data_IF_441514314409
#
_entry.id   IF_441514314409
#
_cell.length_a   1.000
_cell.length_b   1.000
_cell.length_c   1.000
_cell.angle_alpha   90.00
_cell.angle_beta   90.00
_cell.angle_gamma   90.00
#
_symmetry.space_group_name_H-M   'P 1'
#
loop_
_entity.id
_entity.type
_entity.pdbx_description
1 polymer ?
#
# COMPACT_ATOMS: atom_id res chain seq x y z
N UNK A 1 69.27 -22.24 -8.60
CA UNK A 1 68.31 -21.34 -7.48
C UNK A 1 67.21 -20.59 -8.50
N UNK A 2 65.67 -21.70 -8.47
CA UNK A 2 65.02 -20.98 -9.48
C UNK A 2 63.94 -20.54 -8.44
N UNK A 3 63.88 -19.56 -8.65
CA UNK A 3 62.35 -18.30 -7.80
C UNK A 3 61.23 -18.49 -8.35
N UNK A 4 60.49 -19.45 -7.78
CA UNK A 4 58.74 -19.66 -8.07
C UNK A 4 58.35 -18.47 -7.92
N UNK A 5 57.65 -17.65 -8.13
CA UNK A 5 56.36 -16.63 -8.25
C UNK A 5 55.30 -17.43 -8.41
N UNK A 6 54.66 -17.47 -7.09
CA UNK A 6 53.01 -18.07 -7.32
C UNK A 6 52.43 -16.64 -7.63
N UNK A 7 52.11 -16.66 -8.50
CA UNK A 7 50.95 -15.36 -8.69
C UNK A 7 49.31 -15.55 -8.16
N UNK A 8 49.06 -14.95 -6.83
CA UNK A 8 47.93 -15.22 -6.32
C UNK A 8 46.62 -14.60 -7.06
N UNK A 9 45.83 -15.24 -7.45
CA UNK A 9 44.55 -15.48 -8.45
C UNK A 9 43.72 -15.06 -7.29
N UNK A 10 43.37 -13.59 -7.32
CA UNK A 10 42.38 -13.64 -6.31
C UNK A 10 41.04 -13.37 -6.48
N UNK A 11 40.02 -14.41 -6.44
CA UNK A 11 38.82 -14.79 -6.65
C UNK A 11 37.95 -14.06 -6.03
N UNK A 12 37.02 -12.75 -6.70
CA UNK A 12 36.57 -12.23 -6.19
C UNK A 12 35.10 -12.82 -6.73
N UNK A 13 34.40 -13.08 -5.56
CA UNK A 13 33.49 -13.86 -5.29
C UNK A 13 32.21 -12.41 -4.95
N UNK A 14 31.61 -12.37 -6.68
CA UNK A 14 30.28 -11.46 -6.52
C UNK A 14 29.12 -12.49 -6.03
N UNK A 15 28.87 -12.03 -4.62
CA UNK A 15 27.38 -11.98 -4.22
C UNK A 15 26.39 -11.73 -5.27
N UNK A 16 25.79 -12.16 -5.65
CA UNK A 16 24.25 -12.00 -6.63
C UNK A 16 23.90 -11.90 -5.48
N UNK A 17 22.82 -11.17 -4.96
CA UNK A 17 21.63 -11.00 -4.20
C UNK A 17 20.53 -11.73 -5.05
N UNK A 18 19.90 -12.95 -5.44
CA UNK A 18 19.08 -13.25 -6.14
C UNK A 18 17.79 -12.82 -5.34
N UNK A 19 17.41 -11.49 -5.81
CA UNK A 19 16.11 -10.89 -5.46
C UNK A 19 14.99 -11.85 -6.13
N UNK A 20 14.55 -12.73 -5.24
CA UNK A 20 13.53 -13.94 -5.00
C UNK A 20 12.52 -12.85 -5.88
N UNK A 21 12.14 -12.75 -7.25
CA UNK A 21 11.28 -12.06 -8.13
C UNK A 21 9.72 -12.74 -7.36
N UNK A 22 8.83 -12.01 -6.50
CA UNK A 22 7.68 -12.85 -6.16
C UNK A 22 6.91 -13.33 -7.32
N UNK A 23 6.63 -14.25 -7.32
CA UNK A 23 5.88 -14.44 -8.78
C UNK A 23 4.56 -14.67 -8.10
N UNK A 24 4.19 -12.94 -8.39
CA UNK A 24 2.36 -12.71 -8.10
C UNK A 24 1.63 -13.65 -9.31
N UNK A 25 0.93 -14.02 -8.71
CA UNK A 25 -0.62 -14.80 -9.13
C UNK A 25 -1.37 -14.22 -9.45
N UNK A 26 -1.74 -13.49 -8.83
CA UNK A 26 -2.90 -12.07 -8.99
C UNK A 26 -1.69 -10.90 -8.64
N UNK A 27 -2.41 -9.60 -9.39
CA UNK A 27 -1.68 -8.49 -9.48
C UNK A 27 -2.71 -7.57 -8.66
N UNK A 28 -2.67 -6.58 -8.18
CA UNK A 28 -3.60 -5.32 -7.39
C UNK A 28 -4.66 -4.89 -7.90
N UNK A 29 -4.76 -4.83 -9.40
CA UNK A 29 -5.61 -4.80 -10.32
C UNK A 29 -6.66 -5.92 -10.56
N UNK A 30 -6.70 -6.88 -10.25
CA UNK A 30 -7.45 -8.71 -10.08
C UNK A 30 -8.48 -7.86 -9.15
N UNK A 31 -8.46 -7.23 -8.27
CA UNK A 31 -8.96 -7.03 -7.09
C UNK A 31 -9.71 -5.71 -7.16
N UNK A 32 -11.49 -5.70 -6.33
CA UNK A 32 -11.85 -4.57 -6.26
C UNK A 32 -12.09 -4.40 -4.54
N UNK A 33 -13.02 -3.30 -4.25
CA UNK A 33 -13.48 -3.00 -2.91
C UNK A 33 -14.66 -1.55 -3.21
N UNK A 34 -15.28 -1.91 -2.01
CA UNK A 34 -16.56 -1.43 -1.88
C UNK A 34 -16.26 0.43 -1.48
N UNK A 35 -16.90 1.24 -2.40
CA UNK A 35 -16.23 2.44 -1.83
C UNK A 35 -17.13 3.00 -0.52
N UNK A 36 -16.59 4.10 -0.08
CA UNK A 36 -17.53 4.33 1.13
C UNK A 36 -18.98 5.23 1.12
N UNK A 37 -19.06 5.52 -0.62
CA UNK A 37 -20.27 5.70 -1.07
C UNK A 37 -21.09 4.28 -1.64
N UNK A 38 -20.89 2.91 -1.16
CA UNK A 38 -21.50 2.04 -1.54
C UNK A 38 -20.91 1.44 -3.25
N UNK A 39 -20.56 2.10 -3.75
CA UNK A 39 -20.02 1.52 -4.99
C UNK A 39 -18.95 0.85 -5.03
N UNK A 40 -18.84 0.17 -6.20
CA UNK A 40 -17.54 -0.96 -6.37
C UNK A 40 -16.48 -0.45 -6.82
N UNK A 41 -15.73 0.04 -6.50
CA UNK A 41 -14.31 0.40 -6.92
C UNK A 41 -13.52 -0.55 -7.79
N UNK A 42 -13.60 -1.17 -8.84
CA UNK A 42 -12.71 -1.88 -9.50
C UNK A 42 -11.45 -1.54 -10.33
N UNK A 43 -10.52 -2.08 -9.33
CA UNK A 43 -8.66 -1.87 -9.32
C UNK A 43 -8.41 -1.80 -11.11
N UNK A 44 -9.59 -2.47 -11.75
CA UNK A 44 -8.65 -2.78 -13.28
C UNK A 44 -8.94 -1.32 -13.84
N UNK A 45 -9.58 -0.44 -13.42
CA UNK A 45 -9.84 0.98 -13.53
C UNK A 45 -8.49 1.47 -13.47
N UNK A 46 -7.76 1.75 -12.57
CA UNK A 46 -6.31 1.82 -12.07
C UNK A 46 -5.27 1.38 -13.10
N UNK A 47 -5.08 0.10 -13.89
CA UNK A 47 -4.11 -0.31 -15.10
C UNK A 47 -3.18 1.21 -15.06
N UNK A 48 -2.06 0.42 -15.02
CA UNK A 48 -0.90 1.30 -15.75
C UNK A 48 -1.20 2.82 -14.37
N UNK A 49 -1.39 2.79 -13.78
CA UNK A 49 -1.28 3.93 -12.47
C UNK A 49 -0.67 3.38 -11.33
N UNK A 50 0.13 4.48 -10.92
CA UNK A 50 0.78 4.28 -9.34
C UNK A 50 -0.24 4.21 -8.36
N UNK A 51 -0.14 2.95 -7.51
CA UNK A 51 -0.69 3.15 -6.00
C UNK A 51 -0.64 3.25 -5.03
N UNK A 52 -1.35 4.47 -4.18
CA UNK A 52 -0.98 4.76 -2.78
C UNK A 52 -1.54 4.31 -1.82
N UNK A 53 -1.84 2.96 -1.57
CA UNK A 53 -2.89 2.08 -0.71
C UNK A 53 -2.66 2.72 0.55
N UNK A 54 -3.28 3.20 1.55
CA UNK A 54 -3.28 3.47 3.06
C UNK A 54 -3.94 3.19 3.67
N UNK A 55 -3.87 2.55 4.80
CA UNK A 55 -5.19 2.28 6.39
C UNK A 55 -5.44 3.39 6.84
N UNK A 56 -6.45 3.94 7.34
CA UNK A 56 -6.41 5.41 7.75
C UNK A 56 -7.97 5.25 8.78
N UNK A 57 -7.56 6.11 10.05
CA UNK A 57 -8.60 6.13 11.40
C UNK A 57 -8.71 7.91 11.87
N UNK A 58 -9.83 7.82 11.96
CA UNK A 58 -10.07 9.23 12.43
C UNK A 58 -9.59 9.65 13.76
N UNK A 59 -9.45 8.71 14.73
CA UNK A 59 -8.95 9.26 16.29
C UNK A 59 -7.14 8.71 16.48
N UNK A 60 -6.91 8.82 15.27
CA UNK A 60 -4.88 8.51 15.39
C UNK A 60 -3.98 9.48 15.74
N UNK A 61 -3.08 9.38 16.02
CA UNK A 61 -2.30 10.21 16.53
C UNK A 61 -1.65 11.09 14.84
N UNK A 62 -1.35 10.11 14.27
CA UNK A 62 -1.19 10.59 12.85
C UNK A 62 -2.54 11.09 12.12
N UNK A 63 -3.52 10.98 12.68
CA UNK A 63 -4.78 11.24 11.15
C UNK A 63 -4.53 12.82 10.51
N UNK A 64 -3.25 13.72 11.12
CA UNK A 64 -2.90 14.96 10.46
C UNK A 64 -1.96 14.52 8.88
N UNK A 65 -1.92 13.56 8.81
CA UNK A 65 -1.07 12.73 7.87
C UNK A 65 -2.35 13.02 6.46
N UNK A 66 -3.61 13.00 6.38
CA UNK A 66 -4.96 13.22 5.95
C UNK A 66 -4.33 14.63 4.75
N UNK A 67 -3.87 15.31 5.55
CA UNK A 67 -4.10 16.68 4.85
C UNK A 67 -2.04 16.78 3.64
N UNK A 68 -1.09 15.59 3.94
CA UNK A 68 -0.14 15.71 3.00
C UNK A 68 -0.59 14.52 2.18
N UNK A 69 -1.61 13.41 2.28
CA UNK A 69 -2.14 12.46 1.17
C UNK A 69 -3.35 13.36 0.50
N UNK A 70 -4.04 14.68 0.42
CA UNK A 70 -4.54 15.03 0.01
C UNK A 70 -3.84 15.81 -0.75
N UNK A 71 -2.77 16.55 -0.13
CA UNK A 71 -1.50 17.55 -0.92
C UNK A 71 -0.99 16.57 -2.27
N UNK A 72 -0.38 15.14 -1.74
CA UNK A 72 -0.13 14.47 -2.87
C UNK A 72 -1.13 13.64 -3.96
N UNK A 73 -2.19 13.38 -3.46
CA UNK A 73 -3.58 13.22 -4.50
C UNK A 73 -3.22 14.83 -5.42
N UNK A 74 -3.65 15.64 -4.69
CA UNK A 74 -4.10 16.86 -5.88
C UNK A 74 -2.72 17.06 -6.55
N UNK A 75 -1.38 16.82 -6.32
CA UNK A 75 0.11 16.87 -7.35
C UNK A 75 0.30 15.90 -8.44
N UNK A 76 -0.16 14.65 -8.19
CA UNK A 76 0.04 13.74 -8.87
C UNK A 76 -1.05 13.04 -9.22
N UNK A 77 -2.14 12.98 -9.10
CA UNK A 77 -3.90 12.56 -9.93
C UNK A 77 -3.50 12.69 -10.94
N UNK A 78 -3.33 13.53 -11.94
CA UNK A 78 -2.96 13.85 -13.52
C UNK A 78 -1.99 13.58 -13.98
N UNK A 79 -1.34 12.55 -13.21
CA UNK A 79 0.66 12.25 -13.31
C UNK A 79 0.27 11.12 -13.59
N UNK A 80 -1.14 10.34 -13.05
CA UNK A 80 -1.18 9.06 -12.69
C UNK A 80 -0.77 7.87 -11.53
N UNK A 81 -0.96 9.01 -10.10
CA UNK A 81 -0.80 8.57 -9.42
C UNK A 81 -2.51 8.20 -8.68
N UNK A 82 -2.85 7.07 -7.62
CA UNK A 82 -3.94 6.98 -7.05
C UNK A 82 -3.96 6.99 -5.71
N UNK A 83 -4.50 7.86 -4.96
CA UNK A 83 -4.30 7.81 -3.33
C UNK A 83 -5.81 6.76 -3.40
N UNK A 84 -5.25 5.86 -2.58
CA UNK A 84 -6.64 4.90 -2.02
C UNK A 84 -6.34 4.76 -0.62
N UNK A 85 -7.33 5.56 0.31
CA UNK A 85 -7.46 5.29 1.63
C UNK A 85 -8.35 4.33 1.69
N UNK A 86 -8.21 3.43 2.80
CA UNK A 86 -8.99 2.53 3.62
C UNK A 86 -9.01 2.83 5.02
N UNK A 87 -10.02 3.03 5.53
CA UNK A 87 -10.61 3.68 6.67
C UNK A 87 -10.89 1.84 7.42
N UNK A 88 -10.27 1.64 8.52
CA UNK A 88 -10.30 0.98 9.32
C UNK A 88 -10.63 0.82 11.19
N UNK A 89 -11.05 0.33 11.63
CA UNK A 89 -11.11 0.11 12.79
C UNK A 89 -10.35 -1.02 13.75
N UNK A 90 -9.75 -1.78 12.37
CA UNK A 90 -8.41 -3.09 13.09
C UNK A 90 -7.76 -2.04 14.44
N UNK A 91 -7.47 -1.41 14.72
CA UNK A 91 -6.83 -0.63 15.59
C UNK A 91 -7.90 0.07 16.75
N UNK A 92 -8.78 0.17 16.79
CA UNK A 92 -10.20 0.47 17.46
C UNK A 92 -10.08 1.93 17.62
N UNK A 93 -9.70 2.83 16.63
CA UNK A 93 -9.65 4.45 16.24
C UNK A 93 -10.47 4.96 15.37
N UNK A 94 -11.16 4.07 14.76
CA UNK A 94 -12.18 4.77 13.55
C UNK A 94 -13.29 5.02 14.04
N UNK A 95 -14.38 5.97 13.23
CA UNK A 95 -15.67 6.13 13.42
C UNK A 95 -16.67 4.32 13.14
N UNK A 96 -17.63 4.41 13.19
CA UNK A 96 -18.62 3.32 13.92
C UNK A 96 -19.56 3.23 12.16
N UNK A 97 -18.91 4.32 11.94
CA UNK A 97 -20.30 4.21 10.08
C UNK A 97 -19.39 4.98 9.00
N UNK A 98 -19.65 4.44 7.92
CA UNK A 98 -19.13 5.47 6.67
C UNK A 98 -19.31 6.61 6.41
N UNK A 99 -20.76 6.93 6.69
CA UNK A 99 -20.88 8.15 6.70
C UNK A 99 -20.65 9.33 7.73
N UNK A 100 -20.32 9.02 8.81
CA UNK A 100 -19.26 9.60 10.04
C UNK A 100 -17.77 9.66 9.50
N UNK A 101 -17.47 8.48 9.21
CA UNK A 101 -15.58 8.75 8.24
C UNK A 101 -15.93 9.67 7.27
N UNK A 102 -16.62 9.93 6.14
CA UNK A 102 -16.91 10.46 4.94
C UNK A 102 -16.75 12.02 5.44
N UNK A 103 -17.90 12.43 5.84
CA UNK A 103 -18.00 14.17 6.54
C UNK A 103 -16.95 14.09 7.47
N UNK A 104 -16.49 13.30 8.37
CA UNK A 104 -14.91 13.89 9.16
C UNK A 104 -13.80 13.87 7.97
N UNK A 105 -13.80 13.22 7.25
CA UNK A 105 -12.63 13.30 6.02
C UNK A 105 -13.13 14.51 5.49
N UNK A 106 -13.96 14.37 5.01
CA UNK A 106 -14.67 15.94 3.87
C UNK A 106 -14.06 16.88 4.95
N UNK A 107 -15.04 17.44 5.94
CA UNK A 107 -14.77 18.37 6.63
C UNK A 107 -13.55 19.16 7.56
N UNK A 108 -12.89 18.11 7.94
CA UNK A 108 -11.46 18.41 8.89
C UNK A 108 -10.37 18.46 7.59
N UNK A 109 -10.13 18.10 6.06
CA UNK A 109 -8.97 17.52 5.69
C UNK A 109 -9.78 18.03 4.53
N UNK A 110 -10.85 18.14 4.05
CA UNK A 110 -10.83 17.86 2.39
C UNK A 110 -10.94 16.69 1.26
N UNK A 111 -10.46 15.58 2.11
CA UNK A 111 -10.33 14.60 1.10
C UNK A 111 -11.28 14.19 0.27
N UNK A 112 -10.53 14.50 -0.87
CA UNK A 112 -11.22 14.00 -2.23
C UNK A 112 -10.75 12.93 -3.21
N UNK A 113 -9.97 11.89 -2.48
CA UNK A 113 -9.13 11.22 -3.32
C UNK A 113 -10.24 9.82 -2.85
N UNK A 114 -9.69 8.42 -3.70
CA UNK A 114 -11.08 7.52 -3.64
C UNK A 114 -10.62 6.84 -1.73
N UNK A 115 -11.89 6.53 -1.17
CA UNK A 115 -11.82 6.26 -0.07
C UNK A 115 -13.01 5.14 0.01
N UNK A 116 -12.54 3.66 0.51
CA UNK A 116 -13.49 2.33 0.48
C UNK A 116 -13.97 2.86 2.20
N UNK A 117 -15.14 1.40 1.89
CA UNK A 117 -16.47 1.46 3.16
C UNK A 117 -15.19 1.47 4.23
N UNK A 118 -15.46 1.25 5.49
CA UNK A 118 -15.14 0.85 6.50
C UNK A 118 -14.27 -0.76 6.03
N UNK A 119 -13.07 -1.39 6.61
CA UNK A 119 -12.74 -2.28 5.80
C UNK A 119 -11.43 -2.97 7.22
N UNK A 120 -11.60 -4.24 6.97
CA UNK A 120 -10.49 -4.98 8.49
C UNK A 120 -9.05 -5.25 7.05
N UNK A 121 -8.31 -4.75 7.48
CA UNK A 121 -6.74 -4.96 7.29
C UNK A 121 -6.06 -5.50 7.79
N UNK A 122 -6.18 -6.56 8.68
CA UNK A 122 -5.43 -7.49 9.37
C UNK A 122 -6.51 -8.42 10.66
N UNK A 123 -5.47 -9.83 10.81
CA UNK A 123 -6.33 -10.86 11.18
C UNK A 123 -7.12 -11.57 10.02
N UNK A 124 -8.16 -12.77 10.43
CA UNK A 124 -8.53 -13.58 9.52
C UNK A 124 -9.49 -12.74 8.66
N UNK A 125 -10.24 -11.76 9.44
CA UNK A 125 -10.98 -10.89 8.47
C UNK A 125 -10.73 -10.15 7.66
N UNK A 126 -9.37 -10.08 7.62
CA UNK A 126 -8.75 -8.85 6.85
C UNK A 126 -9.44 -8.93 5.29
N UNK A 127 -9.39 -8.15 4.48
CA UNK A 127 -9.66 -7.75 2.95
C UNK A 127 -8.61 -8.59 2.25
N UNK A 128 -9.21 -9.17 1.03
CA UNK A 128 -8.27 -10.06 -0.08
C UNK A 128 -7.34 -9.25 -0.62
N UNK A 129 -7.22 -8.23 -0.70
CA UNK A 129 -5.96 -7.22 -0.98
C UNK A 129 -4.97 -7.05 0.22
N UNK A 130 -5.31 -7.05 1.66
CA UNK A 130 -3.98 -7.17 2.53
C UNK A 130 -3.88 -8.63 2.39
N UNK A 131 -4.72 -9.58 2.44
CA UNK A 131 -3.89 -11.28 2.16
C UNK A 131 -3.11 -11.39 1.29
N UNK A 132 -3.05 -10.85 0.11
CA UNK A 132 -2.62 -10.65 -1.02
C UNK A 132 -1.37 -9.98 -0.82
N UNK A 133 -1.42 -8.66 -0.52
CA UNK A 133 -0.02 -8.10 -0.11
C UNK A 133 0.64 -8.60 0.78
N UNK A 134 0.09 -9.63 1.73
CA UNK A 134 0.89 -10.57 2.67
C UNK A 134 1.73 -11.65 1.83
N UNK A 135 1.02 -11.94 1.53
CA UNK A 135 1.45 -13.58 0.34
C UNK A 135 2.82 -12.97 -0.39
N UNK A 136 2.23 -11.78 -1.17
CA UNK A 136 3.45 -11.24 -1.89
C UNK A 136 4.49 -10.58 -1.67
N UNK A 137 4.47 -10.05 -0.45
CA UNK A 137 5.31 -8.94 0.53
C UNK A 137 5.85 -9.37 1.57
N UNK A 138 5.09 -10.15 1.96
CA UNK A 138 5.42 -10.62 3.32
C UNK A 138 4.81 -10.05 4.78
N UNK A 139 5.39 -9.91 5.62
CA UNK A 139 5.14 -9.02 7.06
C UNK A 139 5.29 -7.86 7.03
N UNK A 140 5.98 -7.33 6.34
CA UNK A 140 6.30 -5.69 5.84
C UNK A 140 4.77 -4.94 5.54
N UNK A 141 4.39 -5.78 4.62
CA UNK A 141 2.98 -5.33 4.00
C UNK A 141 1.53 -5.83 5.05
N UNK A 142 1.64 -6.49 5.89
CA UNK A 142 0.68 -6.39 7.51
C UNK A 142 0.61 -5.35 7.83
N UNK A 143 -0.49 -4.06 7.95
CA UNK A 143 -0.49 -3.23 9.05
C UNK A 143 -0.40 -3.25 10.32
N UNK A 144 0.77 -2.73 10.70
CA UNK A 144 1.51 -2.80 12.31
C UNK A 144 0.39 -1.53 12.70
N UNK A 145 -0.08 -0.84 12.08
CA UNK A 145 -0.75 0.59 13.13
C UNK A 145 -1.12 1.65 11.64
N UNK A 146 -2.25 2.09 12.14
CA UNK A 146 -2.82 3.61 11.31
C UNK A 146 -1.72 3.55 10.57
N UNK A 147 -2.35 4.85 8.76
CA UNK A 147 -1.15 5.00 8.24
C UNK A 147 -0.53 4.36 7.57
N UNK A 148 -0.33 2.99 7.93
CA UNK A 148 0.70 2.28 6.97
C UNK A 148 0.47 2.22 5.68
N UNK A 149 1.21 2.22 4.90
CA UNK A 149 1.64 2.74 3.57
C UNK A 149 2.21 1.38 2.89
N UNK A 150 1.08 1.42 1.38
CA UNK A 150 1.60 -0.12 0.25
C UNK A 150 1.58 1.07 -0.89
N UNK A 151 2.91 0.88 -1.15
CA UNK A 151 3.22 1.31 -2.72
C UNK A 151 3.03 0.42 -3.55
N UNK A 152 2.02 0.45 -4.59
CA UNK A 152 2.63 -0.71 -5.97
C UNK A 152 2.52 0.21 -7.07
N UNK A 153 3.37 -0.42 -7.78
CA UNK A 153 3.85 0.33 -9.33
C UNK A 153 2.69 -0.02 -10.51
N UNK A 154 3.05 0.33 -11.04
CA UNK A 154 2.36 0.40 -12.73
C UNK A 154 2.22 -0.78 -13.32
N UNK A 155 2.57 -1.94 -12.88
CA UNK A 155 2.35 -3.24 -13.06
C UNK A 155 1.68 -3.80 -12.07
N UNK A 156 1.06 -3.15 -11.17
CA UNK A 156 0.18 -3.74 -10.07
C UNK A 156 0.86 -4.69 -8.54
N UNK A 157 2.25 -4.64 -9.34
CA UNK A 157 2.87 -4.82 -8.17
C UNK A 157 3.46 -4.21 -6.94
N UNK A 158 3.24 -4.33 -5.53
CA UNK A 158 4.11 -4.12 -4.04
C UNK A 158 5.55 -3.64 -4.80
N UNK A 159 5.72 -2.27 -4.37
CA UNK A 159 7.25 -1.69 -4.86
C UNK A 159 7.86 -1.82 -3.47
N UNK A 160 6.92 -1.19 -2.25
CA UNK A 160 7.80 -0.71 -0.69
C UNK A 160 6.62 -0.67 0.04
N UNK A 161 6.61 -0.61 1.24
CA UNK A 161 6.02 -0.57 2.31
C UNK A 161 6.17 0.64 3.31
N UNK A 162 5.50 1.22 3.84
CA UNK A 162 6.12 2.15 4.94
C UNK A 162 5.39 2.21 6.44
#
# INVERSE_FOLDING_TARGET
MKKLIITGLTIMIFFFKNIAMANYEKVFYDFQIESINGEIINFKEYENKVILLVNTASYCGFTKQYDDLQKLWDQYKLKGLIVLGIPSNSFNQEKKSNSEIKKFCEINFNINFPLSTLTDVKGNNAHEIFKWAKENHGKSAIPKWNFHKILINKKGKIEETY
#
